data_IF_549254851083
#
_entry.id   IF_549254851083
#
_cell.length_a   1.000
_cell.length_b   1.000
_cell.length_c   1.000
_cell.angle_alpha   90.00
_cell.angle_beta   90.00
_cell.angle_gamma   90.00
#
_symmetry.space_group_name_H-M   'P 1'
#
loop_
_entity.id
_entity.type
_entity.pdbx_description
1 polymer ?
#
# COMPACT_ATOMS: atom_id res chain seq x y z
N UNK A 1 -6.78 12.17 13.93
CA UNK A 1 -5.25 12.52 13.86
C UNK A 1 -4.95 11.12 13.52
N UNK A 2 -3.47 11.20 13.62
CA UNK A 2 -2.34 10.14 13.51
C UNK A 2 -3.06 8.76 14.05
N UNK A 3 -3.35 8.89 15.47
CA UNK A 3 -4.11 7.58 16.27
C UNK A 3 -5.44 7.70 16.22
N UNK A 4 -5.98 8.29 15.31
CA UNK A 4 -7.87 7.50 14.88
C UNK A 4 -7.65 6.15 14.81
N UNK A 5 -8.54 5.26 15.40
CA UNK A 5 -8.66 3.96 15.22
C UNK A 5 -9.31 3.78 13.59
N UNK A 6 -8.77 2.89 12.90
CA UNK A 6 -9.16 3.01 11.43
C UNK A 6 -10.61 1.62 11.65
N UNK A 7 -11.01 1.40 10.45
CA UNK A 7 -12.08 0.26 10.08
C UNK A 7 -12.69 -0.44 11.39
N UNK A 8 -12.37 0.31 12.35
CA UNK A 8 -13.35 0.01 14.28
C UNK A 8 -14.86 -0.81 14.06
N UNK A 9 -16.03 -0.17 12.75
CA UNK A 9 -17.15 -0.35 12.73
C UNK A 9 -17.56 -1.28 11.43
N UNK A 10 -16.33 -1.86 11.22
CA UNK A 10 -16.26 -2.82 10.14
C UNK A 10 -16.33 -4.45 10.32
N UNK A 11 -15.50 -5.14 11.47
CA UNK A 11 -16.05 -5.82 11.94
C UNK A 11 -14.99 -6.53 11.60
N UNK A 12 -13.74 -6.61 10.42
CA UNK A 12 -12.69 -6.93 9.32
C UNK A 12 -11.96 -7.05 10.73
N UNK A 13 -11.28 -8.45 10.46
CA UNK A 13 -9.88 -8.22 11.53
C UNK A 13 -8.78 -8.57 10.52
N UNK A 14 -8.81 -8.30 9.14
CA UNK A 14 -7.63 -8.44 8.47
C UNK A 14 -8.48 -7.71 6.98
N UNK A 15 -7.40 -7.33 6.45
CA UNK A 15 -7.60 -6.68 5.42
C UNK A 15 -6.56 -7.41 3.99
N UNK A 16 -6.94 -6.64 2.73
CA UNK A 16 -6.06 -6.99 1.77
C UNK A 16 -5.66 -5.54 1.43
N UNK A 17 -4.38 -5.41 1.80
CA UNK A 17 -3.78 -3.89 0.81
C UNK A 17 -3.28 -4.30 -0.72
N UNK A 18 -3.73 -3.80 -1.40
CA UNK A 18 -3.25 -3.85 -2.85
C UNK A 18 -2.85 -3.05 -3.47
N UNK A 19 -1.70 -2.77 -3.96
CA UNK A 19 -0.91 -2.05 -4.63
C UNK A 19 -1.04 -2.04 -6.12
N UNK A 20 -1.46 -0.94 -6.93
CA UNK A 20 -1.12 -1.23 -8.38
C UNK A 20 -0.10 -0.12 -8.30
N UNK A 21 1.26 -0.43 -9.32
CA UNK A 21 2.16 0.67 -9.80
C UNK A 21 2.23 0.73 -11.27
N UNK A 22 1.78 2.32 -11.62
CA UNK A 22 2.02 2.43 -13.10
C UNK A 22 3.00 1.68 -13.87
N UNK A 23 2.14 1.46 -15.03
CA UNK A 23 3.50 0.57 -16.09
C UNK A 23 3.76 -0.47 -15.48
N UNK A 24 3.59 -1.02 -14.52
CA UNK A 24 3.57 -2.67 -14.34
C UNK A 24 2.13 -3.31 -14.46
N UNK A 25 1.93 -4.48 -14.72
CA UNK A 25 1.02 -5.60 -15.11
C UNK A 25 0.75 -6.42 -13.66
N UNK A 26 1.55 -6.65 -12.82
CA UNK A 26 1.80 -7.04 -11.23
C UNK A 26 1.15 -6.16 -10.60
N UNK A 27 0.50 -6.88 -9.89
CA UNK A 27 -0.49 -6.04 -8.48
C UNK A 27 0.56 -6.51 -7.48
N UNK A 28 0.44 -5.94 -6.25
CA UNK A 28 1.10 -6.71 -5.00
C UNK A 28 -0.38 -6.61 -3.84
N UNK A 29 -0.83 -7.63 -3.73
CA UNK A 29 -1.75 -7.99 -2.85
C UNK A 29 -1.05 -8.49 -1.04
N UNK A 30 -1.11 -7.61 -0.08
CA UNK A 30 -0.58 -8.00 1.18
C UNK A 30 -1.84 -7.61 2.16
N UNK A 31 -2.08 -9.05 2.72
CA UNK A 31 -2.66 -9.58 3.84
C UNK A 31 -2.21 -8.78 4.99
N UNK A 32 -2.88 -8.23 5.53
CA UNK A 32 -2.57 -7.01 6.28
C UNK A 32 -3.81 -7.41 7.85
N UNK A 33 -3.53 -7.54 8.69
CA UNK A 33 -4.02 -6.86 10.34
C UNK A 33 -4.20 -5.54 10.41
N UNK A 34 -5.58 -5.60 10.62
CA UNK A 34 -6.07 -4.07 11.42
C UNK A 34 -7.07 -4.30 12.66
N UNK A 35 -6.77 -5.64 12.99
CA UNK A 35 -7.08 -5.78 14.63
C UNK A 35 -5.62 -6.68 14.82
N UNK A 36 -4.48 -6.26 15.49
CA UNK A 36 -3.76 -6.85 16.72
C UNK A 36 -3.92 -7.42 18.15
N UNK A 37 -2.63 -7.62 18.14
CA UNK A 37 -2.69 -7.83 20.07
C UNK A 37 -3.04 -6.77 20.64
N UNK A 38 -2.94 -5.38 20.27
CA UNK A 38 -2.82 -4.48 20.72
C UNK A 38 -4.11 -3.76 20.85
N UNK A 39 -5.08 -4.48 19.90
CA UNK A 39 -6.50 -3.62 19.49
C UNK A 39 -6.46 -3.80 17.88
N UNK A 40 -7.54 -2.20 17.63
CA UNK A 40 -7.51 -1.85 16.52
C UNK A 40 -6.21 -0.90 16.24
N UNK A 41 -6.33 -0.84 14.68
CA UNK A 41 -4.83 -0.54 14.11
C UNK A 41 -5.43 1.09 13.94
N UNK A 42 -4.26 1.85 14.13
CA UNK A 42 -4.76 3.59 13.95
C UNK A 42 -4.01 3.70 12.96
N UNK A 43 -4.69 5.04 12.13
CA UNK A 43 -3.92 5.92 11.30
C UNK A 43 -2.41 5.78 10.33
N UNK A 44 -2.02 5.97 11.48
CA UNK A 44 -0.67 6.02 11.57
C UNK A 44 0.12 4.36 11.24
N UNK A 45 -0.38 3.74 12.01
CA UNK A 45 -0.29 2.17 11.67
C UNK A 45 -0.52 2.00 10.23
N UNK A 46 -1.73 1.65 10.04
CA UNK A 46 -2.22 1.30 8.81
C UNK A 46 -1.31 1.92 7.46
N UNK A 47 -0.81 3.58 7.68
CA UNK A 47 -0.17 4.29 6.63
C UNK A 47 1.63 3.72 6.64
N UNK A 48 1.87 2.95 8.00
CA UNK A 48 3.46 2.32 7.75
C UNK A 48 3.29 1.30 7.34
N UNK A 49 1.96 0.31 7.14
CA UNK A 49 1.80 -1.01 6.69
C UNK A 49 1.91 -0.88 5.00
N UNK A 50 0.87 0.36 4.45
CA UNK A 50 0.51 0.83 3.32
C UNK A 50 2.05 1.01 2.70
N UNK A 51 3.12 2.20 3.13
CA UNK A 51 4.21 1.86 2.89
C UNK A 51 4.97 0.77 2.56
N UNK A 52 5.23 -0.16 3.53
CA UNK A 52 5.55 -1.21 3.31
C UNK A 52 5.39 -2.27 2.14
N UNK A 53 3.76 -2.02 2.41
CA UNK A 53 3.68 -2.73 0.54
C UNK A 53 4.35 -1.88 -0.26
N UNK A 54 4.43 -0.70 -0.28
CA UNK A 54 5.15 0.36 -1.63
C UNK A 54 6.85 -0.12 -1.36
N UNK A 55 7.27 -0.42 -0.34
CA UNK A 55 8.61 -0.93 -0.26
C UNK A 55 8.85 -2.05 -0.62
N UNK A 56 7.72 -3.23 -0.55
CA UNK A 56 8.22 -4.42 -0.93
C UNK A 56 7.91 -4.71 -2.08
N UNK A 57 6.93 -3.75 -3.05
CA UNK A 57 6.61 -4.09 -4.64
C UNK A 57 7.90 -3.56 -5.10
N UNK A 58 8.55 -2.51 -4.82
CA UNK A 58 9.76 -1.74 -5.36
C UNK A 58 10.99 -2.96 -5.39
N UNK A 59 11.57 -3.58 -4.32
CA UNK A 59 12.31 -4.54 -4.17
C UNK A 59 12.20 -5.35 -4.97
N UNK A 60 10.68 -5.90 -5.27
CA UNK A 60 10.14 -7.65 -5.78
C UNK A 60 10.14 -6.84 -7.62
N UNK A 61 9.70 -5.91 -7.99
CA UNK A 61 9.65 -5.39 -8.95
C UNK A 61 10.99 -4.53 -10.05
N UNK A 62 11.83 -4.26 -8.73
CA UNK A 62 13.25 -3.42 -9.36
C UNK A 62 13.32 -3.78 -10.66
N UNK A 63 13.72 -4.90 -11.23
CA UNK A 63 13.86 -5.54 -12.76
C UNK A 63 12.92 -6.20 -13.12
N UNK A 64 12.01 -5.81 -13.35
CA UNK A 64 10.70 -6.12 -14.32
C UNK A 64 10.84 -5.28 -15.26
N UNK A 65 10.53 -5.35 -16.66
CA UNK A 65 9.59 -4.61 -17.75
C UNK A 65 8.82 -3.85 -17.00
N UNK A 66 8.89 -2.67 -17.52
CA UNK A 66 7.80 -1.49 -17.21
C UNK A 66 7.43 -0.76 -18.08
N UNK A 67 6.17 -0.73 -18.76
CA UNK A 67 5.94 -0.31 -19.87
C UNK A 67 5.57 1.80 -19.89
N UNK A 68 5.68 2.20 -18.83
CA UNK A 68 6.28 3.61 -18.24
C UNK A 68 7.19 3.54 -17.54
N UNK A 69 8.62 4.29 -18.57
CA UNK A 69 9.44 4.14 -17.93
C UNK A 69 9.77 5.83 -16.47
N UNK A 70 8.99 6.55 -16.32
CA UNK A 70 8.79 7.51 -16.23
C UNK A 70 8.03 7.31 -15.06
N UNK A 71 7.77 5.58 -14.57
CA UNK A 71 7.42 5.12 -13.16
C UNK A 71 8.06 3.82 -13.22
N UNK A 72 9.41 3.45 -13.85
CA UNK A 72 10.29 2.40 -13.57
C UNK A 72 11.06 2.54 -12.02
N UNK A 73 11.24 1.32 -11.44
CA UNK A 73 12.31 1.38 -10.57
C UNK A 73 13.48 0.80 -10.98
N UNK A 74 13.88 0.87 -11.90
CA UNK A 74 15.12 0.49 -12.53
C UNK A 74 16.34 1.72 -12.22
N UNK A 75 17.33 1.14 -11.56
CA UNK A 75 18.24 2.10 -11.35
C UNK A 75 18.51 3.20 -11.90
N UNK A 76 18.14 4.52 -11.45
CA UNK A 76 18.34 6.07 -12.00
C UNK A 76 16.93 6.06 -12.71
N UNK A 77 16.31 5.20 -12.86
CA UNK A 77 14.90 6.05 -13.35
C UNK A 77 13.60 6.81 -12.74
N UNK A 78 13.38 6.28 -11.28
CA UNK A 78 12.40 6.98 -9.99
C UNK A 78 13.68 6.92 -8.74
N UNK A 79 13.24 8.12 -8.42
CA UNK A 79 13.68 7.95 -6.36
C UNK A 79 12.78 8.59 -5.76
N UNK A 80 12.16 8.01 -4.77
CA UNK A 80 11.31 8.14 -4.25
C UNK A 80 11.58 8.75 -2.83
N UNK A 81 11.96 10.08 -2.84
CA UNK A 81 11.72 11.11 -1.34
C UNK A 81 11.02 11.15 -0.59
N UNK A 82 9.83 11.24 -1.21
CA UNK A 82 8.56 11.02 -0.32
C UNK A 82 7.46 10.50 -0.74
N UNK A 83 6.38 9.50 0.30
CA UNK A 83 5.43 9.22 -0.34
C UNK A 83 4.09 9.27 0.54
N UNK A 84 2.96 9.79 0.43
CA UNK A 84 1.45 10.32 1.05
C UNK A 84 0.74 9.04 0.26
N UNK A 85 0.53 8.25 1.82
CA UNK A 85 -0.98 7.75 1.17
C UNK A 85 -2.23 8.97 1.33
N UNK A 86 -2.76 8.63 0.22
CA UNK A 86 -3.72 9.94 -0.71
C UNK A 86 -5.63 8.93 -0.03
N UNK A 87 -5.60 8.11 -0.27
CA UNK A 87 -6.94 7.22 0.16
C UNK A 87 -6.28 5.94 0.03
N UNK A 88 -7.82 5.31 0.62
CA UNK A 88 -7.61 3.56 0.89
C UNK A 88 -9.12 3.24 0.58
N UNK A 89 -9.37 2.88 -1.13
CA UNK A 89 -10.61 2.43 -1.65
C UNK A 89 -10.78 1.21 -1.66
N UNK A 90 -12.07 1.05 -0.74
CA UNK A 90 -12.76 -0.83 -1.06
C UNK A 90 -12.92 -1.18 -2.27
N UNK A 91 -12.45 -1.89 -3.08
CA UNK A 91 -12.49 -2.27 -4.30
C UNK A 91 -13.56 -3.71 -4.48
N UNK A 92 -13.22 -4.51 -3.10
CA UNK A 92 -14.05 -5.91 -2.95
C UNK A 92 -13.85 -5.82 -1.63
N UNK A 93 -14.71 -7.12 -1.02
CA UNK A 93 -15.25 -6.95 0.43
C UNK A 93 -14.37 -6.63 1.28
N UNK A 94 -12.82 -7.33 0.64
CA UNK A 94 -11.55 -7.48 2.43
C UNK A 94 -10.73 -7.06 1.30
N UNK A 95 -10.48 -6.43 -0.16
CA UNK A 95 -9.38 -5.97 -0.77
C UNK A 95 -9.77 -3.95 -0.76
N UNK A 96 -8.62 -3.55 -0.48
CA UNK A 96 -8.56 -2.07 0.06
C UNK A 96 -7.09 -1.90 -0.83
N UNK A 97 -7.60 -0.78 -2.08
CA UNK A 97 -6.67 -0.55 -2.94
C UNK A 97 -5.97 0.49 -2.31
N UNK A 98 -4.32 0.55 -2.22
CA UNK A 98 -3.28 2.07 -1.92
C UNK A 98 -3.82 2.62 -2.80
N UNK A 99 -3.69 4.00 -2.65
CA UNK A 99 -3.42 5.51 -3.77
C UNK A 99 -2.68 6.17 -2.64
N UNK A 100 -1.45 6.53 -3.50
CA UNK A 100 -0.61 7.54 -2.76
C UNK A 100 -0.33 8.44 -4.34
N UNK A 101 0.78 9.50 -3.17
CA UNK A 101 0.91 10.67 -4.35
C UNK A 101 2.45 10.36 -4.12
N UNK A 102 3.09 10.43 -5.48
CA UNK A 102 4.97 10.73 -5.08
C UNK A 102 5.40 12.05 -5.30
#
# INVERSE_FOLDING_TARGET
GSEDLILVHSGLKTVVLRLNWPGYFKKLDQPTEIISSDGHITRIQLAQKAANVIAKFMVMYTYEECRKPEWSFAPGNLEIQQTRLLSLTNVSSNIWEINFGI
#
